data_IF_232260244315
#
_entry.id   IF_232260244315
#
_cell.length_a   1.000
_cell.length_b   1.000
_cell.length_c   1.000
_cell.angle_alpha   90.00
_cell.angle_beta   90.00
_cell.angle_gamma   90.00
#
_symmetry.space_group_name_H-M   'P 1'
#
loop_
_entity.id
_entity.type
_entity.pdbx_description
1 polymer ?
#
# COMPACT_ATOMS: atom_id res chain seq x y z
N UNK A 1 0.88 -29.17 -10.40
CA UNK A 1 1.46 -27.84 -10.85
C UNK A 1 1.59 -26.95 -9.95
N UNK A 2 2.07 -26.55 -9.03
CA UNK A 2 1.71 -25.71 -8.28
C UNK A 2 3.17 -24.70 -8.24
N UNK A 3 4.20 -25.28 -8.42
CA UNK A 3 5.24 -24.38 -8.61
C UNK A 3 4.98 -23.19 -9.05
N UNK A 4 4.22 -22.59 -9.86
CA UNK A 4 3.75 -21.49 -10.61
C UNK A 4 3.32 -20.40 -9.25
N UNK A 5 2.80 -21.20 -8.41
CA UNK A 5 2.49 -19.92 -7.22
C UNK A 5 3.46 -20.04 -6.21
N UNK A 6 4.59 -20.24 -6.68
CA UNK A 6 5.88 -19.86 -5.88
C UNK A 6 6.55 -18.91 -6.25
N UNK A 7 6.21 -18.27 -7.86
CA UNK A 7 6.89 -17.50 -8.74
C UNK A 7 5.61 -16.56 -8.68
N UNK A 8 4.76 -16.19 -8.50
CA UNK A 8 3.35 -15.21 -8.39
C UNK A 8 4.08 -13.91 -7.82
N UNK A 9 4.43 -13.31 -8.64
CA UNK A 9 4.09 -11.79 -8.32
C UNK A 9 2.77 -10.79 -8.19
N UNK A 10 2.68 -10.71 -6.67
CA UNK A 10 1.78 -10.13 -6.21
C UNK A 10 1.80 -8.44 -6.05
N UNK A 11 1.06 -7.59 -6.48
CA UNK A 11 1.14 -6.29 -6.33
C UNK A 11 0.19 -6.19 -5.23
N UNK A 12 0.26 -5.05 -4.14
CA UNK A 12 -0.75 -4.39 -3.08
C UNK A 12 -0.89 -2.81 -3.67
N UNK A 13 -1.95 -2.72 -3.57
CA UNK A 13 -2.05 -1.30 -3.94
C UNK A 13 -2.79 -0.69 -2.84
N UNK A 14 -2.10 0.77 -2.33
CA UNK A 14 -2.97 1.23 -1.33
C UNK A 14 -3.89 2.50 -2.33
N UNK A 15 -5.47 2.58 -1.80
CA UNK A 15 -5.90 3.33 -2.50
C UNK A 15 -6.10 4.54 -1.17
N UNK A 16 -6.12 5.85 -1.18
CA UNK A 16 -6.45 6.21 -0.10
C UNK A 16 -6.85 7.82 -0.69
N UNK A 17 -7.95 8.35 -0.07
CA UNK A 17 -9.01 9.76 -0.11
C UNK A 17 -8.60 10.29 1.72
N UNK A 18 -7.71 10.90 1.62
CA UNK A 18 -7.26 11.72 2.86
C UNK A 18 -7.61 13.33 3.23
N UNK A 19 -8.04 13.91 4.20
CA UNK A 19 -8.74 15.29 4.07
C UNK A 19 -7.17 15.63 3.88
N UNK A 20 -7.11 17.31 3.15
CA UNK A 20 -6.01 18.22 3.58
C UNK A 20 -5.82 19.22 3.81
N UNK A 21 -7.04 19.57 4.17
CA UNK A 21 -7.81 21.55 4.61
C UNK A 21 -7.13 22.05 5.92
N UNK A 22 -6.75 21.17 6.78
CA UNK A 22 -6.20 21.85 8.12
C UNK A 22 -4.79 21.47 8.28
N UNK A 23 -3.88 21.72 9.00
CA UNK A 23 -1.97 21.49 9.11
C UNK A 23 -2.04 20.37 9.38
N UNK A 24 -3.07 19.99 10.52
CA UNK A 24 -2.63 18.50 10.85
C UNK A 24 -3.51 17.56 9.86
N UNK A 25 -4.18 17.56 9.06
CA UNK A 25 -4.85 16.90 7.88
C UNK A 25 -3.27 16.75 7.07
N UNK A 26 -3.14 17.97 6.53
CA UNK A 26 -1.79 18.16 5.59
C UNK A 26 -0.74 17.12 6.36
N UNK A 27 -0.59 17.13 7.87
CA UNK A 27 0.77 16.56 8.33
C UNK A 27 0.03 15.10 8.23
N UNK A 28 -0.82 14.74 8.32
CA UNK A 28 -1.33 13.30 8.22
C UNK A 28 -1.01 12.73 7.08
N UNK A 29 -1.63 13.12 6.07
CA UNK A 29 -1.43 12.90 4.40
C UNK A 29 0.20 12.71 4.73
N UNK A 30 1.48 13.33 4.68
CA UNK A 30 2.32 13.36 4.41
C UNK A 30 3.04 12.40 5.00
N UNK A 31 2.40 12.29 6.42
CA UNK A 31 3.66 10.83 6.97
C UNK A 31 2.62 9.79 6.71
N UNK A 32 2.27 9.68 5.98
CA UNK A 32 1.13 8.36 5.99
C UNK A 32 1.98 7.77 4.21
N UNK A 33 2.44 9.28 3.12
CA UNK A 33 2.89 8.96 2.30
C UNK A 33 4.70 8.48 2.23
N UNK A 34 4.98 9.09 3.45
CA UNK A 34 6.20 8.81 3.42
C UNK A 34 6.29 7.30 4.35
N UNK A 35 5.52 6.44 4.80
CA UNK A 35 5.55 5.64 5.67
C UNK A 35 5.42 4.83 4.47
N UNK A 36 4.39 4.99 3.53
CA UNK A 36 4.35 3.87 1.92
C UNK A 36 5.90 4.00 1.45
N UNK A 37 6.11 4.79 1.09
CA UNK A 37 7.15 5.20 0.90
C UNK A 37 8.61 4.03 1.40
N UNK A 38 8.68 4.59 2.46
CA UNK A 38 9.42 3.88 3.41
C UNK A 38 9.51 2.14 3.26
N UNK A 39 8.05 1.74 3.85
CA UNK A 39 7.90 0.63 3.11
C UNK A 39 8.36 -0.05 1.94
N UNK A 40 8.43 0.65 0.91
CA UNK A 40 8.68 0.40 -0.34
C UNK A 40 7.90 0.89 -1.32
N UNK A 41 6.58 1.43 -1.15
CA UNK A 41 5.75 1.90 -2.14
C UNK A 41 6.39 2.56 -3.22
N UNK A 42 5.80 2.74 -4.29
CA UNK A 42 6.10 3.83 -5.03
C UNK A 42 4.53 4.18 -5.95
N UNK A 43 4.52 5.80 -5.69
CA UNK A 43 3.05 6.38 -6.42
C UNK A 43 3.03 6.15 -7.93
N UNK A 44 1.50 5.46 -7.97
CA UNK A 44 1.77 5.25 -9.33
C UNK A 44 0.34 6.18 -9.89
N UNK A 45 -0.36 7.05 -9.05
CA UNK A 45 -1.13 8.05 -9.00
C UNK A 45 -1.44 9.09 -7.55
N UNK A 46 -2.01 10.05 -8.01
CA UNK A 46 -2.01 10.95 -6.35
C UNK A 46 -2.17 10.23 -5.36
N UNK A 47 -3.22 9.40 -5.64
CA UNK A 47 -3.36 8.86 -4.36
C UNK A 47 -3.96 7.04 -4.19
N UNK A 48 -3.00 6.63 -5.17
CA UNK A 48 -2.65 5.61 -5.49
C UNK A 48 -1.24 4.79 -5.21
N UNK A 49 -0.59 4.42 -4.21
CA UNK A 49 0.97 3.71 -4.01
C UNK A 49 0.43 2.22 -4.65
N UNK A 50 1.80 1.49 -5.15
CA UNK A 50 1.81 0.23 -5.77
C UNK A 50 3.44 -0.58 -4.71
N UNK A 51 3.41 -1.57 -4.72
CA UNK A 51 4.63 -2.38 -4.13
C UNK A 51 4.40 -3.54 -4.73
N UNK A 52 5.48 -3.93 -5.41
CA UNK A 52 5.62 -5.43 -5.86
C UNK A 52 6.03 -6.23 -4.52
N UNK A 53 5.52 -7.02 -4.78
CA UNK A 53 5.80 -8.24 -3.88
C UNK A 53 6.29 -9.89 -4.63
N UNK A 54 7.26 -10.86 -3.26
CA UNK A 54 7.93 -11.79 -4.32
C UNK A 54 6.42 -13.12 -3.94
N UNK A 55 6.05 -12.72 -3.19
CA UNK A 55 5.03 -13.53 -2.80
C UNK A 55 3.68 -13.51 -2.02
N UNK A 56 2.37 -14.30 -1.65
CA UNK A 56 1.54 -13.76 -1.00
C UNK A 56 1.77 -13.11 0.72
N UNK A 57 3.11 -13.99 1.02
CA UNK A 57 3.32 -13.88 2.28
C UNK A 57 3.92 -12.75 2.27
N UNK A 58 4.75 -12.53 1.62
CA UNK A 58 5.57 -10.67 1.50
C UNK A 58 4.39 -9.66 1.34
N UNK A 59 3.24 -9.91 0.18
CA UNK A 59 2.70 -9.07 0.66
C UNK A 59 1.56 -9.22 2.02
N UNK A 60 1.39 -10.04 2.76
CA UNK A 60 0.72 -9.85 3.77
C UNK A 60 1.09 -9.26 4.82
N UNK A 61 2.58 -9.12 4.86
CA UNK A 61 3.34 -8.57 6.00
C UNK A 61 3.70 -7.03 5.20
N UNK A 62 3.26 -6.46 4.09
CA UNK A 62 3.24 -5.66 3.93
C UNK A 62 2.13 -5.04 3.87
N UNK A 63 0.95 -5.10 3.73
CA UNK A 63 -0.34 -4.94 3.78
C UNK A 63 -0.64 -4.92 5.80
N UNK A 64 0.00 -5.52 6.37
CA UNK A 64 0.07 -5.49 7.67
C UNK A 64 0.63 -3.98 8.19
N UNK A 65 1.95 -3.86 7.36
CA UNK A 65 2.42 -2.51 8.00
C UNK A 65 1.41 -1.49 7.86
N UNK A 66 0.98 -1.72 6.64
CA UNK A 66 0.10 -0.39 6.10
C UNK A 66 -0.58 -0.02 7.26
N UNK A 67 -1.51 -1.34 7.29
CA UNK A 67 -2.44 -1.30 8.33
C UNK A 67 -1.85 -0.72 9.96
N UNK A 68 -0.66 -0.98 10.03
CA UNK A 68 -0.21 -0.46 11.41
C UNK A 68 -0.01 1.08 11.62
N UNK A 69 0.31 2.02 10.55
CA UNK A 69 0.03 3.38 10.55
C UNK A 69 -1.32 4.18 9.74
N UNK A 70 -2.60 3.82 9.47
CA UNK A 70 -3.28 3.97 9.06
C UNK A 70 -3.67 5.57 9.48
N UNK A 71 -4.01 6.43 8.95
CA UNK A 71 -4.43 7.35 9.88
C UNK A 71 -5.75 7.48 10.51
N UNK A 72 -6.12 8.97 11.43
CA UNK A 72 -7.45 8.53 12.12
C UNK A 72 -8.81 8.81 11.41
N UNK A 73 -8.28 9.57 10.15
CA UNK A 73 -9.42 10.44 9.37
C UNK A 73 -9.20 9.63 7.76
N UNK A 74 -10.13 9.69 7.14
CA UNK A 74 -10.57 9.28 5.75
C UNK A 74 -10.79 8.20 5.47
N UNK A 75 -10.29 7.55 4.14
CA UNK A 75 -10.43 6.30 3.66
C UNK A 75 -9.22 5.84 2.93
N UNK A 76 -9.03 4.63 3.24
CA UNK A 76 -7.85 4.16 2.53
C UNK A 76 -8.39 1.94 2.36
N UNK A 77 -8.10 2.08 1.20
CA UNK A 77 -8.28 0.71 0.67
C UNK A 77 -6.90 0.00 0.48
N UNK A 78 -7.02 -1.24 0.98
CA UNK A 78 -5.82 -2.06 0.12
C UNK A 78 -6.08 -3.00 -0.31
N UNK A 79 -5.28 -3.60 -1.26
CA UNK A 79 -6.10 -4.98 -2.23
C UNK A 79 -4.40 -5.40 -2.15
N UNK A 80 -4.88 -6.16 -2.56
CA UNK A 80 -3.65 -7.43 -3.55
C UNK A 80 -3.77 -7.80 -4.93
N UNK A 81 -3.36 -7.58 -5.35
CA UNK A 81 -3.57 -8.71 -6.98
C UNK A 81 -2.74 -9.51 -7.48
N UNK A 82 -2.76 -10.54 -8.09
CA UNK A 82 -1.95 -11.44 -8.49
C UNK A 82 -1.26 -10.62 -10.11
N UNK A 83 -0.12 -10.86 -10.04
CA UNK A 83 0.30 -10.07 -11.54
C UNK A 83 0.65 -11.76 -12.07
N UNK A 84 -0.23 -11.86 -13.11
CA UNK A 84 0.31 -13.50 -14.05
C UNK A 84 0.16 -12.59 -15.02
N UNK A 85 2.03 -13.24 -15.74
CA UNK A 85 2.40 -12.48 -17.04
C UNK A 85 1.90 -13.66 -18.18
#
# INVERSE_FOLDING_TARGET
MDRFSEYRIMWVLVLFDLPTETKKDKKAYAEFRKNLQKDGFTMFQFSIYVRHCASCENAEVHIKRVKSFLPDYGSVGIRSEEHTS
#
